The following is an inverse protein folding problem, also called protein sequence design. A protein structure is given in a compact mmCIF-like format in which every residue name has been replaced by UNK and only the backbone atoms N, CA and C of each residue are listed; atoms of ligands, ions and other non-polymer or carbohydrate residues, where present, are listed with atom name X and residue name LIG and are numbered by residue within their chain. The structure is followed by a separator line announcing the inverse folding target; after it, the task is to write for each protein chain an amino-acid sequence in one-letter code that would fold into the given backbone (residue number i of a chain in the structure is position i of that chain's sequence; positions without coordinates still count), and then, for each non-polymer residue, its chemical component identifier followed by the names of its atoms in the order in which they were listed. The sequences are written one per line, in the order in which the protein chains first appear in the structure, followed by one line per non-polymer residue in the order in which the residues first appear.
data_IF_543621904504
#
_entry.id   IF_543621904504
#
_cell.length_a   1.000
_cell.length_b   1.000
_cell.length_c   1.000
_cell.angle_alpha   90.00
_cell.angle_beta   90.00
_cell.angle_gamma   90.00
#
_symmetry.space_group_name_H-M   'P 1'
#
loop_
_entity.id
_entity.type
_entity.pdbx_description
1 polymer ?
#
# COMPACT_ATOMS: atom_id res chain seq x y z
N UNK A 1 -5.07 -17.07 -1.56
CA UNK A 1 -5.14 -15.99 -1.00
C UNK A 1 -4.02 -14.57 -1.48
N UNK A 2 -4.23 -13.35 -1.96
CA UNK A 2 -3.71 -12.32 -2.67
C UNK A 2 -2.24 -12.61 -1.42
N UNK A 3 -1.02 -12.70 -2.40
CA UNK A 3 0.06 -11.69 -1.42
C UNK A 3 0.74 -10.37 -1.34
N UNK A 4 -0.30 -9.74 -2.20
CA UNK A 4 0.07 -8.84 -2.62
C UNK A 4 -0.29 -7.85 -2.03
N UNK A 5 0.74 -6.23 -1.39
CA UNK A 5 0.49 -5.41 -1.10
C UNK A 5 0.49 -4.12 -1.68
N UNK A 6 -0.30 -3.23 -1.42
CA UNK A 6 -0.39 -1.80 -1.55
C UNK A 6 -0.15 -0.56 -1.14
N UNK A 7 1.12 0.34 -1.31
CA UNK A 7 1.30 1.27 -0.17
C UNK A 7 0.75 2.45 -1.11
N UNK A 8 0.04 3.44 -0.78
CA UNK A 8 -0.62 5.15 -1.53
C UNK A 8 0.47 5.77 -0.70
N UNK A 9 1.09 6.20 -1.39
CA UNK A 9 2.35 7.15 -1.05
C UNK A 9 2.01 8.48 -1.62
N UNK A 10 3.35 9.44 -1.00
CA UNK A 10 3.72 10.82 -2.30
C UNK A 10 5.06 9.97 -3.39
N UNK A 11 5.25 10.54 -3.93
CA UNK A 11 6.10 10.65 -5.04
C UNK A 11 7.24 9.65 -4.03
N UNK A 12 8.13 8.72 -4.45
CA UNK A 12 9.50 8.82 -4.47
C UNK A 12 10.28 9.79 -4.34
N UNK A 13 10.12 10.86 -5.04
CA UNK A 13 11.08 12.01 -5.17
C UNK A 13 11.01 12.97 -3.80
N UNK A 14 9.55 13.15 -3.10
CA UNK A 14 9.61 13.40 -2.25
C UNK A 14 9.54 13.14 -1.04
N UNK A 15 9.63 11.72 -0.69
CA UNK A 15 9.91 10.90 0.11
C UNK A 15 11.43 10.95 0.72
N UNK A 16 12.27 11.05 2.07
CA UNK A 16 13.63 11.21 2.35
C UNK A 16 13.44 9.55 2.85
N UNK A 17 14.39 8.91 1.68
CA UNK A 17 14.80 7.76 2.03
C UNK A 17 14.99 6.89 2.83
N UNK A 18 15.86 8.16 3.85
CA UNK A 18 16.63 7.28 5.01
C UNK A 18 15.54 7.25 5.69
N UNK A 19 14.69 8.35 6.07
CA UNK A 19 13.44 8.83 7.56
C UNK A 19 12.14 8.27 7.04
N UNK A 20 12.55 8.30 5.90
CA UNK A 20 10.67 7.78 5.63
C UNK A 20 10.16 6.52 6.02
N UNK A 21 9.18 6.50 7.10
CA UNK A 21 8.73 5.13 7.48
C UNK A 21 7.71 4.06 6.31
N UNK A 22 7.44 5.05 5.62
CA UNK A 22 7.12 4.53 4.07
C UNK A 22 7.80 3.33 3.46
N UNK A 23 8.97 3.85 3.31
CA UNK A 23 10.14 3.13 2.60
C UNK A 23 10.15 2.51 3.22
N UNK A 24 10.51 1.96 4.74
CA UNK A 24 10.91 0.99 5.81
C UNK A 24 9.94 0.04 5.78
N UNK A 25 8.32 0.64 5.62
CA UNK A 25 7.17 -0.37 5.72
C UNK A 25 7.75 -1.19 4.22
N UNK A 26 7.73 -0.36 2.83
CA UNK A 26 7.80 -1.35 1.84
C UNK A 26 9.27 -2.44 1.94
N UNK A 27 10.13 -2.05 2.58
CA UNK A 27 11.36 -2.87 2.50
C UNK A 27 11.45 -3.96 3.38
N UNK A 28 10.44 -3.69 4.31
CA UNK A 28 9.76 -5.09 5.66
C UNK A 28 8.92 -5.59 4.70
N UNK A 29 8.41 -5.47 4.05
CA UNK A 29 7.25 -5.88 2.89
C UNK A 29 7.90 -6.89 1.96
N UNK A 30 8.59 -6.28 1.29
CA UNK A 30 9.63 -7.25 0.45
C UNK A 30 10.19 -8.36 1.06
N UNK A 31 11.11 -7.81 2.33
CA UNK A 31 12.04 -9.19 3.00
C UNK A 31 11.02 -10.08 3.42
N UNK A 32 9.90 -9.79 3.94
CA UNK A 32 9.11 -10.59 4.04
C UNK A 32 8.32 -11.60 2.82
N UNK A 33 8.46 -11.64 1.62
CA UNK A 33 8.08 -12.08 0.49
C UNK A 33 6.43 -11.53 0.08
N UNK A 34 6.71 -10.69 0.71
CA UNK A 34 4.82 -9.90 -0.14
C UNK A 34 5.70 -9.08 -1.65
N UNK A 35 4.39 -9.77 -2.09
CA UNK A 35 4.73 -8.82 -3.26
C UNK A 35 3.88 -7.18 -3.84
N UNK A 36 4.71 -6.68 -3.39
CA UNK A 36 4.13 -4.82 -3.13
C UNK A 36 4.04 -3.98 -4.31
N UNK A 37 3.19 -3.27 -3.92
CA UNK A 37 2.89 -2.46 -5.03
C UNK A 37 2.76 -0.83 -4.19
N UNK A 38 2.69 -0.35 -5.28
CA UNK A 38 2.92 1.54 -4.96
C UNK A 38 2.42 2.53 -5.69
N UNK A 39 1.67 3.08 -5.65
CA UNK A 39 0.74 4.25 -6.11
C UNK A 39 0.85 5.45 -5.36
N UNK A 40 0.19 6.80 -6.46
CA UNK A 40 -0.06 8.25 -5.16
C UNK A 40 -1.51 8.08 -5.81
N UNK A 41 -2.04 9.16 -4.72
CA UNK A 41 -3.31 9.17 -4.89
C UNK A 41 -4.07 9.81 -5.57
N UNK A 42 -3.80 10.31 -6.94
CA UNK A 42 -3.85 10.62 -8.60
C UNK A 42 -3.98 9.46 -9.16
N UNK A 43 -3.55 8.22 -8.86
CA UNK A 43 -3.36 6.91 -9.19
C UNK A 43 -4.84 6.38 -9.23
N UNK A 44 -5.69 6.24 -8.11
CA UNK A 44 -6.85 5.75 -7.84
C UNK A 44 -8.06 6.24 -9.15
N UNK A 45 -9.00 5.06 -9.19
CA UNK A 45 -10.03 5.48 -10.10
C UNK A 45 -10.87 4.05 -10.17
N UNK A 46 -12.39 4.91 -10.39
CA UNK A 46 -13.14 4.35 -10.22
C UNK A 46 -14.24 3.64 -11.78
N UNK A 47 -14.12 2.26 -12.01
CA UNK A 47 -14.47 1.67 -13.28
C UNK A 47 -15.08 1.01 -13.28
N UNK A 48 -16.89 0.61 -13.76
CA UNK A 48 -17.81 -0.60 -13.46
C UNK A 48 -18.02 -0.73 -12.05
N UNK A 49 -18.05 0.59 -10.88
CA UNK A 49 -18.29 0.28 -9.61
C UNK A 49 -17.10 -0.21 -8.91
N UNK A 50 -16.24 -0.63 -9.28
CA UNK A 50 -14.61 -1.24 -8.89
C UNK A 50 -13.31 -0.11 -8.46
N UNK A 51 -12.88 0.08 -7.44
CA UNK A 51 -11.67 0.92 -7.58
C UNK A 51 -10.53 0.12 -7.77
N UNK A 52 -9.87 0.53 -8.58
CA UNK A 52 -8.46 0.55 -9.54
C UNK A 52 -7.75 1.48 -8.70
N UNK A 53 -6.34 0.59 -8.83
CA UNK A 53 -5.24 1.69 -8.64
C UNK A 53 -3.59 1.36 -9.75
N UNK A 54 -3.35 2.49 -10.71
CA UNK A 54 -2.47 2.12 -11.87
C UNK A 54 -1.24 2.21 -10.67
N UNK A 55 -0.57 1.01 -10.18
CA UNK A 55 0.05 0.45 -9.22
C UNK A 55 1.59 0.45 -10.28
N UNK A 56 2.73 0.50 -9.47
CA UNK A 56 3.73 0.01 -9.76
C UNK A 56 4.32 -1.09 -9.02
N UNK A 57 4.76 -2.44 -9.20
CA UNK A 57 5.30 -3.34 -8.42
C UNK A 57 6.67 -3.00 -8.11
N UNK A 58 6.81 -2.49 -6.87
CA UNK A 58 8.25 -2.79 -6.53
C UNK A 58 9.26 -3.60 -6.23
N UNK A 59 10.19 -3.91 -6.55
CA UNK A 59 11.20 -4.75 -6.68
C UNK A 59 12.13 -4.60 -5.48
N UNK A 60 12.79 -3.64 -5.22
CA UNK A 60 13.82 -2.98 -4.14
C UNK A 60 13.42 -1.41 -3.74
N UNK A 61 13.60 -1.89 -2.29
CA UNK A 61 13.66 -0.41 -1.63
C UNK A 61 14.84 -0.45 -0.48
N UNK A 62 15.64 0.55 -0.87
CA UNK A 62 17.00 0.85 -0.07
C UNK A 62 17.25 2.03 0.06
N UNK A 63 18.23 2.11 0.87
CA UNK A 63 18.54 3.61 1.42
C UNK A 63 18.34 4.28 0.67
N UNK A 64 18.78 4.06 -0.82
CA UNK A 64 19.06 5.44 -1.75
C UNK A 64 18.05 5.32 -2.84
N UNK A 65 17.21 4.40 -3.10
CA UNK A 65 16.79 4.24 -4.24
C UNK A 65 15.35 3.15 -4.04
N UNK A 66 14.12 3.45 -5.12
CA UNK A 66 13.16 2.24 -5.14
C UNK A 66 12.88 1.82 -6.47
N UNK A 67 13.44 1.13 -6.38
CA UNK A 67 13.06 0.07 -7.78
C UNK A 67 11.88 -0.45 -8.09
N UNK A 68 11.05 0.70 -9.40
CA UNK A 68 10.12 -0.91 -9.45
C UNK A 68 9.74 -0.85 -10.80
N UNK A 69 8.52 -1.35 -11.00
CA UNK A 69 8.13 -1.65 -12.74
C UNK A 69 7.24 -0.86 -13.56
N UNK A 70 7.34 -0.86 -14.55
CA UNK A 70 5.57 -0.16 -14.87
C UNK A 70 4.28 -0.53 -14.47
N UNK A 71 3.82 0.65 -14.41
CA UNK A 71 2.47 0.66 -13.68
C UNK A 71 1.34 -0.11 -14.91
N UNK A 72 0.82 -0.85 -13.60
CA UNK A 72 -0.33 -1.60 -14.44
C UNK A 72 -1.86 -1.40 -13.58
N UNK A 73 -2.88 -1.32 -13.83
CA UNK A 73 -4.40 -1.04 -13.29
C UNK A 73 -4.63 -2.96 -12.36
N UNK A 74 -4.54 -2.06 -10.98
CA UNK A 74 -4.87 -3.76 -10.20
C UNK A 74 -6.04 -3.06 -9.17
N UNK A 75 -7.07 -4.07 -9.13
CA UNK A 75 -8.23 -3.62 -7.96
C UNK A 75 -7.58 -3.29 -6.63
N UNK A 76 -8.52 -2.75 -5.82
CA UNK A 76 -8.04 -2.42 -4.34
C UNK A 76 -8.58 -3.82 -3.44
N UNK A 77 -9.38 -4.46 -4.00
CA UNK A 77 -9.90 -5.79 -3.55
C UNK A 77 -9.25 -6.79 -3.88
N UNK A 78 -8.19 -7.04 -4.47
CA UNK A 78 -7.41 -8.06 -4.90
C UNK A 78 -5.75 -8.16 -3.94
N UNK A 79 -5.82 -6.83 -3.83
CA UNK A 79 -4.69 -6.66 -2.34
C UNK A 79 -4.95 -7.43 -1.23
N UNK A 80 -3.98 -8.15 -0.21
CA UNK A 80 -4.33 -8.06 0.99
C UNK A 80 -4.04 -7.33 2.04
N UNK A 81 -3.43 -5.96 1.86
CA UNK A 81 -3.70 -5.00 2.48
C UNK A 81 -3.10 -3.46 1.76
N UNK A 82 -3.74 -2.75 1.98
CA UNK A 82 -3.66 -1.44 1.32
C UNK A 82 -3.75 -0.15 2.28
N UNK A 83 -2.17 0.22 2.29
CA UNK A 83 -1.62 1.41 3.21
C UNK A 83 -2.05 2.80 3.20
N UNK A 84 -2.98 3.42 4.03
CA UNK A 84 -2.87 4.68 3.23
C UNK A 84 -1.53 5.63 3.89
N UNK A 85 -0.75 5.94 3.31
CA UNK A 85 0.62 6.86 3.57
C UNK A 85 0.78 7.53 3.29
N UNK A 86 -0.44 8.61 2.45
CA UNK A 86 0.04 9.91 1.87
C UNK A 86 0.16 10.98 2.66
N UNK A 87 1.31 11.90 2.84
CA UNK A 87 1.17 12.96 4.33
C UNK A 87 0.44 14.32 3.66
N UNK A 88 -0.29 14.99 4.84
CA UNK A 88 -0.65 16.24 4.40
C UNK A 88 0.28 17.07 3.63
N UNK A 89 -0.44 18.12 2.64
CA UNK A 89 -1.51 18.68 3.24
C UNK A 89 -2.97 18.13 2.20
N UNK A 90 -4.10 18.23 3.08
CA UNK A 90 -5.44 17.45 2.92
C UNK A 90 -5.81 18.75 1.76
N UNK A 91 -5.96 18.01 0.80
CA UNK A 91 -6.36 19.19 -0.55
C UNK A 91 -8.08 18.32 -0.85
N UNK A 92 -8.25 18.66 -2.18
CA UNK A 92 -9.46 18.02 -2.95
C UNK A 92 -9.39 16.57 -3.46
N UNK A 93 -7.86 16.96 -3.86
CA UNK A 93 -7.53 15.57 -4.75
C UNK A 93 -7.23 14.59 -3.25
N UNK A 94 -7.09 14.32 -1.89
CA UNK A 94 -6.94 13.78 -0.55
C UNK A 94 -8.41 13.15 -0.17
N UNK A 95 -9.19 14.54 -0.38
CA UNK A 95 -10.34 14.03 0.38
C UNK A 95 -11.09 13.40 -0.98
N UNK A 96 -10.76 13.09 -2.23
CA UNK A 96 -11.26 12.22 -3.57
C UNK A 96 -10.86 10.63 -3.39
N UNK A 97 -9.41 11.07 -2.76
CA UNK A 97 -8.94 9.60 -2.54
C UNK A 97 -10.11 8.92 -1.60
N UNK A 98 -9.60 9.31 -0.53
CA UNK A 98 -10.42 9.05 0.88
C UNK A 98 -12.00 8.32 0.27
N UNK A 99 -12.58 9.44 -0.83
CA UNK A 99 -13.79 8.87 -0.34
C UNK A 99 -13.65 7.33 -1.51
N UNK A 100 -12.82 7.81 -2.45
CA UNK A 100 -12.53 5.82 -3.10
C UNK A 100 -12.14 5.04 -2.38
N UNK A 101 -11.47 5.15 -1.52
CA UNK A 101 -10.97 4.07 -0.43
C UNK A 101 -12.09 3.89 -0.56
N UNK A 102 -12.93 4.53 0.98
CA UNK A 102 -13.86 4.19 1.32
C UNK A 102 -15.10 3.51 0.58
N UNK A 103 -15.57 3.52 -1.07
CA UNK A 103 -15.95 2.38 -1.47
C UNK A 103 -15.29 1.68 -1.97
N UNK A 104 -14.02 0.96 -1.77
CA UNK A 104 -13.10 -0.10 -2.14
C UNK A 104 -13.22 -0.58 -1.01
N UNK A 105 -13.12 -0.54 0.55
CA UNK A 105 -13.59 -1.17 1.68
C UNK A 105 -14.98 -1.64 1.31
N UNK A 106 -15.95 -0.91 1.05
CA UNK A 106 -17.25 -1.77 0.59
C UNK A 106 -17.59 -2.71 -0.15
N UNK A 107 -16.57 -2.65 -1.43
CA UNK A 107 -16.24 -3.86 -2.05
C UNK A 107 -15.56 -4.96 -1.41
N UNK A 108 -15.07 -4.93 -0.61
CA UNK A 108 -14.17 -5.83 0.72
C UNK A 108 -12.87 -5.57 0.59
N UNK A 109 -12.48 -4.64 0.38
CA UNK A 109 -11.11 -4.30 0.33
C UNK A 109 -10.35 -3.76 1.25
N UNK A 110 -8.92 -3.98 1.99
CA UNK A 110 -8.56 -4.65 3.27
C UNK A 110 -8.10 -2.61 3.27
N UNK A 111 -8.28 -1.72 3.55
CA UNK A 111 -7.65 -0.68 3.82
C UNK A 111 -7.48 0.02 5.37
N UNK A 112 -6.43 0.53 5.37
CA UNK A 112 -5.82 0.75 6.79
C UNK A 112 -4.77 2.09 6.38
N UNK A 113 -6.18 3.22 7.49
CA UNK A 113 -5.35 4.85 7.14
C UNK A 113 -5.70 5.19 8.71
N UNK A 114 -4.78 4.53 9.39
CA UNK A 114 -4.06 4.69 10.67
C UNK A 114 -2.82 5.31 11.25
N UNK A 115 -3.09 6.44 12.15
CA UNK A 115 -1.67 6.77 12.19
C UNK A 115 -0.80 6.35 12.70
N UNK A 116 -1.05 4.85 13.67
CA UNK A 116 -0.63 4.12 13.93
C UNK A 116 0.11 2.55 13.21
N UNK A 117 -0.17 3.14 11.82
CA UNK A 117 0.19 2.31 10.87
C UNK A 117 1.32 1.65 10.53
N UNK A 118 2.28 1.46 11.46
CA UNK A 118 3.88 0.86 12.11
C UNK A 118 3.42 -0.13 12.44
N UNK A 119 2.67 -0.02 13.75
CA UNK A 119 2.32 -1.06 15.05
C UNK A 119 1.32 -2.10 13.92
N UNK A 120 0.49 -1.50 13.22
CA UNK A 120 -0.57 -2.54 12.62
C UNK A 120 0.15 -3.22 11.64
N UNK A 121 0.47 -2.14 10.75
CA UNK A 121 1.94 -3.27 9.80
C UNK A 121 2.70 -4.69 10.37
N UNK A 122 3.13 -3.95 11.31
CA UNK A 122 3.72 -4.80 11.79
C UNK A 122 3.39 -6.29 12.96
N UNK A 123 2.18 -6.17 13.13
CA UNK A 123 1.18 -7.08 13.60
C UNK A 123 0.56 -7.70 12.65
N UNK A 124 0.08 -7.16 11.40
CA UNK A 124 -0.20 -8.02 10.58
C UNK A 124 0.82 -8.89 9.58
N UNK A 125 1.61 -8.77 9.64
CA UNK A 125 3.19 -9.33 9.43
C UNK A 125 3.12 -10.12 9.91
N UNK A 126 3.43 -10.18 11.13
CA UNK A 126 3.56 -11.22 12.50
C UNK A 126 2.47 -12.27 12.65
N UNK A 127 1.27 -12.13 12.34
CA UNK A 127 0.00 -12.70 11.99
C UNK A 127 0.04 -13.66 11.49
N UNK A 128 0.84 -13.68 10.08
CA UNK A 128 0.81 -14.22 8.39
C UNK A 128 1.90 -15.04 8.65
N UNK A 129 3.24 -14.61 9.55
CA UNK A 129 4.51 -15.42 9.97
C UNK A 129 4.39 -16.49 10.82
N UNK A 130 3.58 -16.48 12.23
CA UNK A 130 3.34 -17.00 13.00
C UNK A 130 2.23 -18.26 12.16
N UNK A 131 1.02 -17.69 11.57
CA UNK A 131 0.12 -18.49 10.88
C UNK A 131 0.60 -19.95 10.16
N UNK A 132 1.81 -19.57 9.47
CA UNK A 132 2.56 -20.45 8.78
C UNK A 132 2.68 -22.03 9.33
N UNK A 133 3.44 -21.06 10.94
CA UNK A 133 4.22 -21.98 11.85
C UNK A 133 3.29 -23.29 12.54
N UNK A 134 1.91 -22.59 12.56
CA UNK A 134 1.16 -23.21 13.70
C UNK A 134 0.54 -24.66 12.87
N UNK A 135 0.28 -26.30 13.57
CA UNK A 135 0.19 -26.97 12.77
C UNK A 135 -1.69 -26.87 12.71
N UNK A 136 -2.40 -26.94 11.50
CA UNK A 136 -3.92 -26.86 11.65
C UNK A 136 -4.72 -28.40 12.72
#
# INVERSE_FOLDING_TARGET
MSNKVLFITDTFKDLNIKKDTSILMIEEAINNKFDVFQCEINDLSIEGGSVYASSRNIISAGSTQVEGIKKEDLRLMDFRFCFMRKDPPVDENYVNALHLLGLAEKEGANIHNNPNAIKEFNEKIFSIHFSKYIPN
#
